data_IF_940088287793
#
_entry.id   IF_940088287793
#
_cell.length_a   1.000
_cell.length_b   1.000
_cell.length_c   1.000
_cell.angle_alpha   90.00
_cell.angle_beta   90.00
_cell.angle_gamma   90.00
#
_symmetry.space_group_name_H-M   'P 1'
#
loop_
_entity.id
_entity.type
_entity.pdbx_description
1 polymer ?
#
# COMPACT_ATOMS: atom_id res chain seq x y z
N UNK A 1 0.09 -14.93 -22.91
CA UNK A 1 -1.05 -13.98 -22.64
C UNK A 1 -1.22 -13.79 -21.05
N UNK A 2 -0.77 -14.64 -20.27
CA UNK A 2 -1.03 -14.79 -18.86
C UNK A 2 -0.89 -13.36 -18.20
N UNK A 3 0.15 -13.22 -18.35
CA UNK A 3 1.04 -11.80 -17.90
C UNK A 3 0.07 -10.26 -18.38
N UNK A 4 -0.56 -10.04 -19.66
CA UNK A 4 -1.10 -9.62 -19.97
C UNK A 4 -2.26 -9.32 -19.11
N UNK A 5 -3.56 -9.71 -18.94
CA UNK A 5 -4.52 -10.47 -18.16
C UNK A 5 -4.27 -9.77 -16.79
N UNK A 6 -3.07 -10.12 -16.13
CA UNK A 6 -3.28 -9.78 -14.92
C UNK A 6 -2.77 -8.39 -14.79
N UNK A 7 -2.03 -7.77 -15.73
CA UNK A 7 -2.00 -6.24 -16.22
C UNK A 7 -3.04 -5.39 -16.27
N UNK A 8 -3.69 -6.08 -16.94
CA UNK A 8 -5.47 -5.24 -16.77
C UNK A 8 -6.06 -5.34 -16.10
N UNK A 9 -6.35 -6.08 -15.40
CA UNK A 9 -7.05 -6.81 -13.96
C UNK A 9 -6.33 -5.22 -12.57
N UNK A 10 -5.02 -5.15 -12.71
CA UNK A 10 -4.50 -4.31 -11.86
C UNK A 10 -4.64 -2.88 -12.68
N UNK A 11 -4.74 -2.51 -13.51
CA UNK A 11 -4.89 -1.17 -14.54
C UNK A 11 -6.55 -0.98 -14.47
N UNK A 12 -6.83 -1.77 -14.33
CA UNK A 12 -8.38 -1.67 -14.25
C UNK A 12 -9.07 -1.60 -13.07
N UNK A 13 -8.20 -1.75 -12.03
CA UNK A 13 -8.62 -1.19 -10.49
C UNK A 13 -8.11 -0.34 -9.83
N UNK A 14 -6.47 -0.31 -10.76
CA UNK A 14 -6.26 1.60 -10.69
C UNK A 14 -7.19 2.46 -11.61
N UNK A 15 -7.55 2.49 -12.32
CA UNK A 15 -8.41 3.12 -13.13
C UNK A 15 -9.64 3.74 -12.42
N UNK A 16 -10.62 2.26 -11.91
CA UNK A 16 -11.68 2.48 -10.57
C UNK A 16 -11.10 3.67 -9.42
N UNK A 17 -10.27 3.21 -8.97
CA UNK A 17 -9.19 4.40 -7.89
C UNK A 17 -9.01 5.58 -7.93
N UNK A 18 -8.36 6.12 -9.49
CA UNK A 18 -8.83 7.22 -10.18
C UNK A 18 -10.07 7.97 -10.25
N UNK A 19 -10.78 7.39 -10.66
CA UNK A 19 -12.34 8.15 -10.84
C UNK A 19 -12.75 7.95 -9.58
N UNK A 20 -12.69 6.88 -9.10
CA UNK A 20 -13.51 6.90 -7.53
C UNK A 20 -12.53 8.58 -7.06
N UNK A 21 -11.29 8.37 -6.66
CA UNK A 21 -10.37 9.68 -6.28
C UNK A 21 -11.40 11.21 -7.14
N UNK A 22 -11.01 11.22 -8.43
CA UNK A 22 -11.54 12.10 -9.05
C UNK A 22 -12.89 12.73 -9.11
N UNK A 23 -14.37 11.90 -8.40
CA UNK A 23 -15.32 12.27 -8.41
C UNK A 23 -15.31 12.38 -7.09
N UNK A 24 -14.90 11.71 -6.05
CA UNK A 24 -15.41 12.24 -4.71
C UNK A 24 -14.49 13.47 -3.99
N UNK A 25 -13.57 13.71 -4.68
CA UNK A 25 -12.53 14.77 -4.56
C UNK A 25 -11.84 14.52 -3.10
N UNK A 26 -11.63 12.84 -2.57
CA UNK A 26 -11.07 12.95 -1.46
C UNK A 26 -9.23 12.81 -1.55
N UNK A 27 -8.66 13.55 -0.46
CA UNK A 27 -7.55 13.49 0.12
C UNK A 27 -6.53 12.59 -0.50
N UNK A 28 -7.19 11.18 -0.79
CA UNK A 28 -6.58 10.07 -0.96
C UNK A 28 -6.03 9.73 -2.37
N UNK A 29 -4.61 9.40 -2.91
CA UNK A 29 -4.40 9.07 -4.31
C UNK A 29 -5.07 7.70 -4.74
N UNK A 30 -5.27 8.06 -5.74
CA UNK A 30 -6.21 6.45 -6.57
C UNK A 30 -5.17 5.40 -6.27
N UNK A 31 -4.19 5.33 -6.41
CA UNK A 31 -3.37 3.66 -5.96
C UNK A 31 -3.62 3.77 -4.85
N UNK A 32 -3.73 4.28 -3.68
CA UNK A 32 -4.28 3.81 -2.49
C UNK A 32 -5.65 3.21 -2.39
N UNK A 33 -6.02 3.67 -3.06
CA UNK A 33 -8.14 3.57 -2.75
C UNK A 33 -8.04 2.18 -4.03
N UNK A 34 -6.80 2.60 -5.02
CA UNK A 34 -7.32 0.96 -6.14
C UNK A 34 -6.62 -0.49 -5.50
N UNK A 35 -5.29 -0.17 -4.13
CA UNK A 35 -4.69 -1.30 -3.53
C UNK A 35 -6.13 -1.84 -2.76
N UNK A 36 -6.71 -0.99 -1.88
CA UNK A 36 -7.93 -1.14 -0.44
C UNK A 36 -9.06 -1.67 -1.71
N UNK A 37 -9.13 -1.75 -2.77
CA UNK A 37 -10.23 -2.40 -3.99
C UNK A 37 -10.01 -3.77 -4.15
N UNK A 38 -8.34 -4.00 -4.61
CA UNK A 38 -7.71 -5.17 -4.92
C UNK A 38 -8.12 -5.98 -3.36
N UNK A 39 -7.62 -5.67 -2.52
CA UNK A 39 -7.82 -6.56 -1.30
C UNK A 39 -9.05 -6.89 -0.88
N UNK A 40 -10.65 -5.85 -0.93
CA UNK A 40 -11.67 -6.47 -0.89
C UNK A 40 -12.16 -7.54 -1.97
N UNK A 41 -11.57 -7.36 -3.39
CA UNK A 41 -11.82 -8.07 -4.19
C UNK A 41 -10.97 -9.37 -3.69
N UNK A 42 -9.85 -9.47 -3.26
CA UNK A 42 -9.16 -10.65 -3.14
C UNK A 42 -9.96 -11.14 -1.43
N UNK A 43 -10.28 -10.66 -0.26
CA UNK A 43 -11.01 -10.66 0.54
C UNK A 43 -12.61 -11.59 0.06
N UNK A 44 -13.05 -11.37 -0.94
CA UNK A 44 -14.59 -11.33 -1.37
C UNK A 44 -14.17 -12.71 -2.42
N UNK A 45 -13.10 -12.91 -2.69
CA UNK A 45 -12.67 -14.12 -3.53
C UNK A 45 -12.78 -13.77 -5.27
N UNK A 46 -13.38 -12.79 -5.38
CA UNK A 46 -13.66 -12.22 -6.83
C UNK A 46 -12.71 -12.22 -7.28
N UNK A 47 -11.04 -11.81 -7.31
CA UNK A 47 -9.92 -11.99 -7.65
C UNK A 47 -9.08 -12.74 -6.44
N UNK A 48 -8.67 -14.18 -7.54
CA UNK A 48 -7.86 -15.22 -6.63
C UNK A 48 -5.94 -14.91 -6.84
N UNK A 49 -5.21 -15.25 -5.65
CA UNK A 49 -3.90 -14.18 -6.06
C UNK A 49 -3.59 -14.93 -7.15
N UNK A 50 -3.79 -16.23 -7.95
CA UNK A 50 -3.10 -17.14 -8.62
C UNK A 50 -3.21 -15.92 -9.88
N UNK A 51 -4.29 -15.38 -10.20
CA UNK A 51 -4.63 -14.22 -11.60
C UNK A 51 -3.99 -13.03 -10.99
N UNK A 52 -3.09 -12.71 -10.77
CA UNK A 52 -2.29 -11.24 -10.79
C UNK A 52 -0.72 -11.96 -9.72
N UNK A 53 -0.35 -12.80 -9.44
CA UNK A 53 0.86 -12.85 -8.42
C UNK A 53 2.00 -12.67 -9.60
N UNK A 54 2.06 -13.64 -10.71
CA UNK A 54 3.04 -13.27 -11.65
C UNK A 54 2.88 -12.21 -12.07
N UNK A 55 2.55 -11.17 -12.61
CA UNK A 55 2.52 -9.86 -12.67
C UNK A 55 3.27 -8.67 -11.50
N UNK A 56 2.47 -9.28 -10.45
CA UNK A 56 3.14 -8.30 -9.53
C UNK A 56 4.10 -8.50 -9.00
N UNK A 57 5.23 -10.45 -8.79
CA UNK A 57 6.05 -10.25 -8.25
C UNK A 57 7.19 -9.94 -9.32
N UNK A 58 7.18 -10.03 -10.79
CA UNK A 58 7.45 -9.28 -12.21
C UNK A 58 8.13 -7.73 -11.93
N UNK A 59 6.61 -7.30 -11.45
CA UNK A 59 7.38 -5.90 -11.18
C UNK A 59 7.78 -5.60 -9.86
N UNK A 60 7.16 -5.93 -8.67
CA UNK A 60 8.49 -6.17 -7.40
C UNK A 60 9.54 -6.45 -7.48
N UNK A 61 10.21 -7.47 -8.37
CA UNK A 61 11.58 -8.15 -8.74
C UNK A 61 11.97 -6.73 -9.21
N UNK A 62 11.59 -5.93 -10.11
CA UNK A 62 11.97 -4.82 -11.09
C UNK A 62 11.77 -4.03 -10.15
N UNK A 63 11.32 -3.53 -9.28
CA UNK A 63 10.87 -2.19 -8.54
C UNK A 63 11.95 -1.03 -8.78
N UNK A 64 13.03 -1.55 -8.01
CA UNK A 64 14.07 -0.15 -8.35
C UNK A 64 14.47 0.35 -10.02
N UNK A 65 13.96 -0.37 -10.79
CA UNK A 65 13.84 0.09 -12.27
C UNK A 65 13.14 1.34 -12.08
N UNK A 66 11.98 1.16 -11.76
CA UNK A 66 10.58 1.65 -11.68
C UNK A 66 10.90 3.59 -10.68
N UNK A 67 12.06 3.41 -9.73
CA UNK A 67 12.71 3.94 -8.91
C UNK A 67 13.55 5.19 -9.68
N UNK A 68 13.64 4.42 -10.97
CA UNK A 68 15.18 4.89 -11.35
C UNK A 68 14.68 6.70 -12.04
N UNK A 69 13.30 6.69 -12.64
CA UNK A 69 12.55 8.11 -13.23
C UNK A 69 12.53 9.28 -12.14
N UNK A 70 11.93 8.77 -10.99
CA UNK A 70 11.69 9.10 -10.14
C UNK A 70 12.81 9.72 -9.14
N UNK A 71 13.91 9.34 -9.05
CA UNK A 71 15.21 9.47 -8.57
C UNK A 71 15.88 10.67 -9.43
N UNK A 72 15.93 10.21 -10.76
CA UNK A 72 15.98 11.26 -12.23
C UNK A 72 15.10 12.76 -11.94
N UNK A 73 14.04 12.76 -11.57
CA UNK A 73 13.41 13.88 -11.47
C UNK A 73 13.82 14.73 -10.09
N UNK A 74 13.86 14.10 -9.40
CA UNK A 74 14.46 14.94 -7.77
C UNK A 74 15.76 15.32 -7.86
N UNK A 75 16.68 14.77 -8.83
CA UNK A 75 17.71 15.83 -9.22
C UNK A 75 17.58 17.25 -9.68
N UNK A 76 16.41 17.41 -10.14
CA UNK A 76 16.11 18.65 -10.71
C UNK A 76 16.15 19.63 -9.61
N UNK A 77 15.89 19.34 -8.10
CA UNK A 77 15.95 19.71 -7.09
C UNK A 77 16.83 19.86 -6.23
N UNK A 78 18.06 18.78 -7.00
CA UNK A 78 19.14 19.01 -5.97
C UNK A 78 19.98 19.65 -5.21
N UNK A 79 19.73 21.48 -5.56
CA UNK A 79 20.01 22.69 -4.64
C UNK A 79 19.11 22.11 -3.23
N UNK A 80 18.18 22.57 -3.34
CA UNK A 80 17.21 22.71 -2.27
C UNK A 80 16.99 21.48 -1.37
N UNK A 81 17.87 19.88 -2.03
CA UNK A 81 17.67 19.05 -1.25
C UNK A 81 19.23 19.02 -0.25
N UNK A 82 19.84 19.51 -1.29
CA UNK A 82 21.76 19.99 -0.42
C UNK A 82 21.47 20.65 0.68
N UNK A 83 20.39 22.30 0.48
CA UNK A 83 20.17 22.70 1.79
C UNK A 83 19.51 22.35 2.58
N UNK A 84 19.04 21.54 2.05
CA UNK A 84 17.69 20.75 3.69
C UNK A 84 18.43 19.58 3.91
N UNK A 85 19.44 19.14 3.52
CA UNK A 85 19.63 17.58 3.52
C UNK A 85 19.49 17.25 4.73
N UNK A 86 20.28 18.05 5.78
CA UNK A 86 20.40 17.46 7.59
C UNK A 86 18.31 17.13 8.32
N UNK A 87 17.33 18.51 7.81
CA UNK A 87 16.22 18.42 7.96
C UNK A 87 15.22 17.23 7.57
N UNK A 88 15.63 17.13 5.96
CA UNK A 88 15.25 15.88 5.43
C UNK A 88 15.33 14.72 5.83
N UNK A 89 16.44 14.33 6.45
CA UNK A 89 17.09 13.04 7.12
C UNK A 89 16.40 13.08 8.71
N UNK A 90 16.15 13.80 9.39
CA UNK A 90 15.59 13.94 10.20
C UNK A 90 14.39 13.40 10.37
N UNK A 91 13.27 14.43 9.74
CA UNK A 91 11.91 13.94 9.43
C UNK A 91 11.82 13.10 8.88
N UNK A 92 12.33 12.43 8.15
CA UNK A 92 12.22 10.79 7.95
C UNK A 92 12.75 10.00 8.45
N UNK A 93 13.52 10.07 9.52
CA UNK A 93 14.10 9.24 10.06
C UNK A 93 12.39 9.19 11.55
N UNK A 94 12.53 10.52 11.90
CA UNK A 94 11.62 10.45 13.11
C UNK A 94 9.67 10.09 12.12
N UNK A 95 9.30 10.54 11.59
CA UNK A 95 8.39 10.04 10.55
C UNK A 95 8.18 9.09 10.50
N UNK A 96 9.55 8.04 10.13
CA UNK A 96 9.38 6.58 9.69
C UNK A 96 9.12 5.71 11.10
N UNK A 97 10.22 6.14 11.78
CA UNK A 97 10.12 5.79 13.58
C UNK A 97 8.88 6.04 13.94
N UNK A 98 7.93 6.45 13.82
CA UNK A 98 6.65 7.27 14.43
C UNK A 98 5.62 6.41 13.91
N UNK A 99 5.23 6.01 12.61
CA UNK A 99 4.74 5.91 11.81
C UNK A 99 4.59 4.44 12.12
N UNK A 100 5.87 3.69 12.40
CA UNK A 100 6.34 2.27 12.39
C UNK A 100 5.22 1.98 13.57
N UNK A 101 5.54 2.52 14.34
CA UNK A 101 5.42 2.51 16.33
C UNK A 101 4.03 2.73 16.41
N UNK A 102 3.21 3.89 15.58
CA UNK A 102 2.08 3.75 15.84
C UNK A 102 0.54 2.47 15.08
N UNK A 103 1.75 2.52 13.90
CA UNK A 103 0.70 1.45 13.12
C UNK A 103 0.94 0.17 13.82
N UNK A 104 2.00 -0.44 14.17
CA UNK A 104 2.58 -1.68 15.12
C UNK A 104 1.61 -1.55 16.17
N UNK A 105 1.61 -0.10 17.28
CA UNK A 105 0.62 -0.38 18.10
C UNK A 105 -0.86 -0.52 18.11
N UNK A 106 -1.53 0.16 17.13
CA UNK A 106 -3.11 0.13 16.36
C UNK A 106 -3.05 -1.67 16.16
N UNK A 107 -2.13 -1.77 15.19
CA UNK A 107 -2.39 -3.52 14.96
C UNK A 107 -2.16 -4.14 16.13
N UNK A 108 -1.59 -4.31 17.01
CA UNK A 108 -1.50 -5.12 18.18
C UNK A 108 -2.61 -4.88 19.02
N UNK A 109 -3.27 -3.69 19.49
CA UNK A 109 -4.39 -3.50 19.89
C UNK A 109 -5.38 -4.11 19.18
N UNK A 110 -5.78 -4.53 18.14
CA UNK A 110 -6.64 -5.25 17.69
C UNK A 110 -6.22 -6.37 17.55
N UNK A 111 -5.50 -6.76 17.58
CA UNK A 111 -5.31 -8.21 17.22
C UNK A 111 -5.23 -8.68 18.50
N UNK A 112 -4.78 -8.30 19.97
CA UNK A 112 -5.23 -8.16 21.32
C UNK A 112 -6.83 -8.71 21.45
N UNK A 113 -7.35 -7.88 21.05
CA UNK A 113 -8.77 -7.68 21.63
C UNK A 113 -9.48 -8.76 20.86
N UNK A 114 -9.38 -9.27 19.70
CA UNK A 114 -9.51 -10.12 18.89
C UNK A 114 -9.27 -11.88 19.47
N UNK A 115 -8.22 -11.65 20.07
CA UNK A 115 -7.71 -12.61 20.82
C UNK A 115 -8.40 -12.93 21.99
N UNK A 116 -8.42 -12.37 23.03
CA UNK A 116 -9.78 -11.81 24.15
C UNK A 116 -11.25 -12.08 23.64
N UNK A 117 -11.52 -11.85 22.81
CA UNK A 117 -13.02 -12.16 22.31
C UNK A 117 -12.89 -13.28 21.97
N UNK A 118 -12.68 -14.18 21.32
CA UNK A 118 -12.30 -15.55 20.42
C UNK A 118 -11.96 -16.19 22.09
N UNK A 119 -11.21 -16.09 23.00
CA UNK A 119 -10.95 -16.85 24.28
C UNK A 119 -12.44 -16.55 25.26
N UNK A 120 -12.84 -15.43 24.85
CA UNK A 120 -14.18 -15.49 25.73
C UNK A 120 -15.40 -16.52 25.36
N UNK A 121 -15.58 -16.38 23.97
CA UNK A 121 -16.34 -16.90 22.98
C UNK A 121 -15.82 -18.62 23.40
N UNK A 122 -15.13 -18.82 23.70
CA UNK A 122 -14.55 -20.60 23.84
C UNK A 122 -14.50 -21.43 25.23
N UNK A 123 -15.08 -19.83 25.89
CA UNK A 123 -15.25 -20.43 27.59
C UNK A 123 -17.22 -20.14 27.59
N UNK A 124 -17.67 -19.39 27.02
CA UNK A 124 -19.00 -19.23 27.10
C UNK A 124 -19.43 -20.84 26.13
N UNK A 125 -18.90 -21.67 25.18
CA UNK A 125 -19.79 -22.78 24.73
C UNK A 125 -19.22 -24.38 25.78
N UNK A 126 -18.05 -24.20 26.46
CA UNK A 126 -17.75 -25.12 27.78
C UNK A 126 -18.59 -24.49 28.95
#
# INVERSE_FOLDING_TARGET
>A
MKLFREALIILILYIIGEVITAVTHVPIPGNIIAMILLFIALCLKIIKLEQINTISNFFLDHLAFFFLPAGVAVMNSFGLIKANIVQILIVCLVTTAVTMTITGLVVQAIANKMDKKKQKNLKEIK
#
